data_IF_369024895283
#
_entry.id   IF_369024895283
#
_cell.length_a   1.000
_cell.length_b   1.000
_cell.length_c   1.000
_cell.angle_alpha   90.00
_cell.angle_beta   90.00
_cell.angle_gamma   90.00
#
_symmetry.space_group_name_H-M   'P 1'
#
loop_
_entity.id
_entity.type
_entity.pdbx_description
1 polymer ?
#
# COMPACT_ATOMS: atom_id res chain seq x y z
N UNK A 1 22.49 19.94 -49.58
CA UNK A 1 22.05 21.27 -48.62
C UNK A 1 21.30 19.84 -47.18
N UNK A 2 22.39 20.38 -46.57
CA UNK A 2 22.14 19.67 -44.92
C UNK A 2 21.36 20.44 -43.74
N UNK A 3 20.33 19.78 -43.50
CA UNK A 3 19.74 19.59 -41.96
C UNK A 3 18.91 18.63 -41.47
N UNK A 4 19.30 17.45 -40.75
CA UNK A 4 20.24 18.03 -39.51
C UNK A 4 19.27 18.65 -38.24
N UNK A 5 17.96 17.55 -38.49
CA UNK A 5 17.45 17.67 -37.06
C UNK A 5 17.85 16.64 -35.56
N UNK A 6 18.69 17.42 -35.02
CA UNK A 6 18.92 16.74 -33.67
C UNK A 6 18.05 16.08 -33.05
N UNK A 7 18.11 14.83 -32.94
CA UNK A 7 17.55 14.15 -31.15
C UNK A 7 18.35 14.55 -30.55
N UNK A 8 17.31 15.82 -29.16
CA UNK A 8 17.89 16.46 -28.27
C UNK A 8 17.99 15.58 -27.16
N UNK A 9 19.11 14.21 -26.55
CA UNK A 9 19.01 13.58 -25.48
C UNK A 9 18.86 14.54 -24.42
N UNK A 10 17.65 14.29 -23.86
CA UNK A 10 17.54 15.09 -22.54
C UNK A 10 18.59 14.30 -21.41
N UNK A 11 19.54 14.80 -21.06
CA UNK A 11 20.63 14.75 -20.04
C UNK A 11 20.35 14.92 -18.95
N UNK A 12 20.47 14.10 -17.74
CA UNK A 12 20.45 14.15 -16.21
C UNK A 12 21.32 15.71 -15.72
N UNK A 13 20.49 16.50 -14.93
CA UNK A 13 20.62 17.24 -13.46
C UNK A 13 19.53 16.86 -13.00
N UNK A 14 20.03 16.42 -11.39
CA UNK A 14 19.47 16.74 -10.64
C UNK A 14 19.79 18.08 -9.59
N UNK A 15 18.95 18.86 -9.03
CA UNK A 15 20.04 20.01 -8.55
C UNK A 15 19.54 19.39 -6.61
N UNK A 16 21.06 18.95 -6.32
CA UNK A 16 21.20 18.69 -4.65
C UNK A 16 20.30 20.17 -3.97
N UNK A 17 20.43 20.09 -2.66
CA UNK A 17 20.26 21.26 -1.84
C UNK A 17 19.62 22.30 -1.42
N UNK A 18 18.60 22.38 -0.50
CA UNK A 18 18.04 23.27 0.31
C UNK A 18 18.18 23.25 1.45
N UNK A 19 19.66 24.15 2.18
CA UNK A 19 19.89 24.32 3.47
C UNK A 19 18.92 25.02 4.44
N UNK A 20 18.93 25.08 5.13
CA UNK A 20 18.09 25.62 6.34
C UNK A 20 18.20 26.99 6.69
N UNK A 21 17.50 27.65 7.07
CA UNK A 21 17.36 29.23 7.96
C UNK A 21 16.51 29.00 8.89
N UNK A 22 17.04 28.81 10.42
CA UNK A 22 17.37 29.02 11.37
C UNK A 22 16.06 30.22 11.75
N UNK A 23 15.56 30.10 12.77
CA UNK A 23 15.06 31.03 13.96
C UNK A 23 15.16 30.64 14.98
N UNK A 24 15.80 31.24 16.25
CA UNK A 24 16.51 30.59 17.44
C UNK A 24 15.29 31.69 18.89
N UNK A 25 15.24 31.19 19.61
CA UNK A 25 15.39 32.16 20.64
C UNK A 25 14.55 30.68 22.05
N UNK A 26 15.47 30.50 22.72
CA UNK A 26 15.55 30.75 24.73
C UNK A 26 13.90 30.99 25.23
N UNK A 27 13.70 30.39 26.04
CA UNK A 27 13.79 29.86 27.23
C UNK A 27 13.16 30.19 28.86
N UNK A 28 13.25 28.72 29.69
CA UNK A 28 12.57 28.70 30.94
C UNK A 28 11.06 28.62 31.82
N UNK A 29 10.98 27.18 32.26
CA UNK A 29 10.83 26.98 33.30
C UNK A 29 9.48 27.86 34.32
N UNK A 30 8.44 27.09 34.20
CA UNK A 30 7.92 27.44 36.49
C UNK A 30 6.85 26.08 36.55
N UNK A 31 7.02 26.01 37.68
CA UNK A 31 6.52 24.64 38.34
C UNK A 31 4.87 24.52 38.90
N UNK A 32 4.40 23.19 39.22
CA UNK A 32 3.14 23.51 40.35
C UNK A 32 1.73 23.85 40.12
N UNK A 33 1.69 22.18 41.16
CA UNK A 33 0.03 22.27 41.50
C UNK A 33 -1.24 21.39 40.48
N UNK A 34 -1.97 20.52 41.91
CA UNK A 34 -1.60 19.11 42.78
C UNK A 34 -3.06 18.34 42.52
N UNK A 35 -2.32 16.99 42.88
CA UNK A 35 -3.33 15.83 43.07
C UNK A 35 -5.08 16.22 43.96
N UNK A 36 -5.77 15.64 43.22
CA UNK A 36 -6.91 14.54 44.16
C UNK A 36 -7.56 13.70 42.85
N UNK A 37 -7.28 12.45 42.85
CA UNK A 37 -7.62 10.97 42.86
C UNK A 37 -9.25 10.94 44.17
N UNK A 38 -10.11 10.02 43.12
CA UNK A 38 -10.95 8.89 43.80
C UNK A 38 -12.05 8.78 42.56
N UNK A 39 -11.70 7.99 41.56
CA UNK A 39 -12.51 6.92 41.57
C UNK A 39 -11.10 5.28 41.01
N UNK A 40 -10.71 4.60 41.54
CA UNK A 40 -10.39 2.77 41.60
C UNK A 40 -11.81 2.21 41.66
N UNK A 41 -11.60 1.73 40.71
CA UNK A 41 -12.22 0.18 40.04
C UNK A 41 -12.55 -0.07 38.33
N UNK A 42 -12.25 -0.68 38.08
CA UNK A 42 -12.28 -2.06 38.31
C UNK A 42 -11.10 -2.94 37.35
N UNK A 43 -10.11 -3.46 37.69
CA UNK A 43 -8.83 -4.34 37.27
C UNK A 43 -9.39 -5.58 37.02
N UNK A 44 -10.70 -6.29 36.14
CA UNK A 44 -10.80 -7.36 36.06
C UNK A 44 -11.73 -7.83 34.50
N UNK A 45 -10.88 -8.39 33.44
CA UNK A 45 -11.40 -9.38 32.64
C UNK A 45 -10.19 -9.01 31.79
N UNK A 46 -9.69 -10.06 31.67
CA UNK A 46 -8.82 -11.10 30.57
C UNK A 46 -9.80 -11.96 30.30
N UNK A 47 -9.76 -12.02 28.62
CA UNK A 47 -11.05 -13.19 28.17
C UNK A 47 -11.84 -13.46 27.51
N UNK A 48 -12.57 -13.34 26.62
CA UNK A 48 -13.29 -14.06 25.66
C UNK A 48 -13.03 -13.14 24.28
N UNK A 49 -12.47 -14.16 22.91
CA UNK A 49 -13.26 -14.49 21.79
C UNK A 49 -13.92 -13.57 21.01
N UNK A 50 -13.24 -13.80 19.70
CA UNK A 50 -13.70 -13.97 18.09
C UNK A 50 -14.59 -12.52 17.85
N UNK A 51 -13.77 -12.88 16.57
CA UNK A 51 -14.58 -12.73 15.19
C UNK A 51 -15.57 -11.91 14.92
N UNK A 52 -15.60 -10.41 14.73
CA UNK A 52 -16.60 -9.46 13.92
C UNK A 52 -15.96 -8.82 12.27
N UNK A 53 -17.19 -9.61 11.80
CA UNK A 53 -17.22 -8.87 10.58
C UNK A 53 -17.19 -7.56 10.85
N UNK A 54 -16.13 -6.94 10.50
CA UNK A 54 -16.06 -5.32 10.48
C UNK A 54 -17.20 -5.04 9.15
N UNK A 55 -18.54 -5.08 9.86
CA UNK A 55 -19.56 -4.08 8.76
C UNK A 55 -19.56 -3.04 9.31
N UNK A 56 -19.67 -1.94 7.95
CA UNK A 56 -19.81 -0.23 7.92
C UNK A 56 -19.97 -0.21 9.17
N UNK A 57 -19.46 0.55 10.07
CA UNK A 57 -20.02 1.49 10.97
C UNK A 57 -21.50 2.30 11.07
N UNK A 58 -21.81 2.31 9.63
CA UNK A 58 -23.22 3.07 9.51
C UNK A 58 -24.18 2.50 9.17
N UNK A 59 -25.46 2.26 9.12
CA UNK A 59 -26.46 1.66 8.52
C UNK A 59 -26.27 1.84 7.27
N UNK A 60 -26.65 1.14 6.31
CA UNK A 60 -26.66 0.45 5.43
C UNK A 60 -27.09 1.84 4.35
N UNK A 61 -28.35 2.27 4.75
CA UNK A 61 -29.19 3.23 4.08
C UNK A 61 -28.39 4.99 3.93
N UNK A 62 -27.65 5.25 4.74
CA UNK A 62 -26.82 6.35 4.80
C UNK A 62 -26.29 6.93 3.82
N UNK A 63 -25.24 6.12 3.00
CA UNK A 63 -23.69 6.44 2.37
C UNK A 63 -24.13 6.50 1.27
N UNK A 64 -23.70 7.94 0.48
CA UNK A 64 -23.96 8.20 -0.93
C UNK A 64 -23.00 6.88 -1.75
N UNK A 65 -23.79 6.55 -2.93
CA UNK A 65 -23.52 5.84 -3.58
C UNK A 65 -22.04 4.97 -3.74
N UNK A 66 -21.53 7.08 -4.41
CA UNK A 66 -20.39 7.33 -5.03
C UNK A 66 -19.09 6.58 -3.71
N UNK A 67 -18.97 6.96 -2.64
CA UNK A 67 -18.43 6.18 -0.73
C UNK A 67 -18.60 5.00 -0.89
N UNK A 68 -19.47 4.37 -1.47
CA UNK A 68 -19.19 2.82 -1.47
C UNK A 68 -18.81 2.53 -2.38
N UNK A 69 -18.85 2.63 -3.67
CA UNK A 69 -18.18 2.20 -4.66
C UNK A 69 -16.67 2.97 -4.76
N UNK A 70 -16.12 3.65 -4.01
CA UNK A 70 -14.89 4.09 -3.83
C UNK A 70 -14.29 3.26 -2.81
N UNK A 71 -14.87 2.28 -1.58
CA UNK A 71 -14.83 1.67 -1.11
C UNK A 71 -14.41 0.30 -1.54
N UNK A 72 -15.73 0.08 -2.27
CA UNK A 72 -15.36 -1.19 -2.63
C UNK A 72 -14.00 -1.50 -3.56
N UNK A 73 -13.41 -0.66 -4.29
CA UNK A 73 -12.90 -0.44 -5.53
C UNK A 73 -11.52 -0.56 -4.54
N UNK A 74 -11.39 0.32 -3.29
CA UNK A 74 -9.77 0.79 -2.76
C UNK A 74 -9.75 -0.81 -2.05
N UNK A 75 -10.77 -1.40 -1.35
CA UNK A 75 -10.64 -2.87 -0.75
C UNK A 75 -10.64 -3.70 -1.68
N UNK A 76 -11.29 -4.20 -3.09
CA UNK A 76 -10.40 -5.12 -3.93
C UNK A 76 -9.07 -5.23 -4.22
N UNK A 77 -8.89 -3.67 -4.45
CA UNK A 77 -7.41 -3.64 -4.65
C UNK A 77 -6.07 -4.16 -3.36
N UNK A 78 -6.92 -3.68 -2.01
CA UNK A 78 -6.03 -4.66 -1.05
C UNK A 78 -6.14 -5.86 -0.62
N UNK A 79 -7.30 -6.39 -0.89
CA UNK A 79 -7.21 -7.82 -0.45
C UNK A 79 -6.92 -8.94 -1.62
N UNK A 80 -6.52 -7.89 -3.18
CA UNK A 80 -5.68 -8.54 -4.33
C UNK A 80 -4.55 -8.12 -3.82
N UNK A 81 -3.86 -7.28 -3.04
CA UNK A 81 -2.25 -6.94 -2.83
C UNK A 81 -2.36 -7.78 -1.71
N UNK A 82 -2.68 -8.28 -1.01
CA UNK A 82 -2.55 -9.51 0.34
C UNK A 82 -2.59 -10.87 -0.62
N UNK A 83 -3.55 -11.16 -1.18
CA UNK A 83 -3.59 -12.15 -2.69
C UNK A 83 -2.11 -12.37 -2.87
N UNK A 84 -2.08 -11.21 -3.54
CA UNK A 84 0.17 -11.22 -4.60
C UNK A 84 0.93 -11.47 -3.75
N UNK A 85 1.03 -10.59 -2.09
CA UNK A 85 1.69 -10.60 -1.26
C UNK A 85 1.95 -12.55 -0.83
N UNK A 86 0.99 -12.95 -0.13
CA UNK A 86 0.72 -14.64 -0.18
C UNK A 86 1.47 -15.16 -1.05
N UNK A 87 1.22 -15.42 -2.57
CA UNK A 87 1.86 -16.22 -3.32
C UNK A 87 2.99 -15.77 -3.69
N UNK A 88 3.32 -14.85 -3.93
CA UNK A 88 4.81 -14.14 -3.76
C UNK A 88 6.17 -15.05 -2.75
N UNK A 89 5.58 -15.00 -1.58
CA UNK A 89 5.92 -15.56 -0.55
C UNK A 89 6.47 -16.93 -0.61
N UNK A 90 5.75 -17.80 -1.36
CA UNK A 90 6.17 -18.72 -1.25
C UNK A 90 7.59 -18.88 -2.42
N UNK A 91 7.75 -18.08 -2.99
CA UNK A 91 8.93 -17.93 -4.00
C UNK A 91 10.00 -16.93 -3.82
N UNK A 92 9.77 -16.08 -3.04
CA UNK A 92 10.78 -14.62 -2.35
C UNK A 92 10.22 -14.51 -0.70
N UNK A 93 11.48 -13.88 -0.41
CA UNK A 93 11.06 -13.49 0.93
C UNK A 93 11.06 -12.00 0.79
N UNK A 94 9.76 -11.48 1.48
CA UNK A 94 9.28 -10.10 1.38
C UNK A 94 9.04 -9.56 3.14
N UNK A 95 10.19 -7.97 2.90
CA UNK A 95 10.04 -7.42 3.71
C UNK A 95 8.94 -5.73 4.14
N UNK A 96 7.84 -6.45 5.30
CA UNK A 96 6.78 -5.30 5.07
C UNK A 96 7.20 -4.47 6.26
N UNK A 97 7.06 -3.27 5.97
CA UNK A 97 6.86 -1.77 7.12
C UNK A 97 5.27 -1.30 7.58
N UNK A 98 5.92 -1.38 8.52
CA UNK A 98 4.52 0.15 8.97
C UNK A 98 3.63 1.39 8.21
N UNK A 99 2.64 0.76 7.98
CA UNK A 99 2.36 1.83 7.11
C UNK A 99 2.05 3.51 8.15
N UNK A 100 2.29 4.20 7.30
CA UNK A 100 2.65 6.01 7.14
C UNK A 100 1.67 6.64 7.94
N UNK A 101 0.22 6.37 7.95
CA UNK A 101 -1.45 6.49 7.90
C UNK A 101 -2.14 5.33 8.36
N UNK A 102 -3.17 5.22 9.05
CA UNK A 102 -4.52 4.25 9.11
C UNK A 102 -5.40 4.78 8.50
N UNK A 103 -6.60 3.88 7.58
CA UNK A 103 -7.18 4.78 7.37
C UNK A 103 -8.36 3.77 8.42
N UNK A 104 -9.58 4.35 8.47
CA UNK A 104 -10.33 4.26 9.68
C UNK A 104 -11.52 3.54 8.46
N UNK A 105 -12.04 3.69 7.17
CA UNK A 105 -12.96 3.45 6.81
C UNK A 105 -12.49 2.07 5.37
N UNK A 106 -11.58 1.87 4.87
CA UNK A 106 -10.40 1.35 3.76
C UNK A 106 -9.77 -0.04 4.88
N UNK A 107 -9.44 -1.03 4.04
CA UNK A 107 -8.32 -2.09 4.21
C UNK A 107 -7.20 -1.44 4.36
N UNK A 108 -6.14 -1.76 4.69
CA UNK A 108 -5.32 -1.24 5.33
C UNK A 108 -4.03 -1.65 3.85
N UNK A 109 -3.31 -0.95 3.18
CA UNK A 109 -2.74 -1.11 1.70
C UNK A 109 -1.29 -1.46 2.84
N UNK A 110 -0.58 -2.20 2.52
CA UNK A 110 0.47 -3.24 2.78
C UNK A 110 1.60 -1.94 2.48
N UNK A 111 2.18 -1.50 3.21
CA UNK A 111 3.76 -0.94 2.77
C UNK A 111 4.49 -1.93 2.73
N UNK A 112 5.60 -2.43 1.46
CA UNK A 112 6.81 -2.80 0.97
C UNK A 112 7.83 -2.48 1.18
N UNK A 113 8.87 -2.95 1.62
CA UNK A 113 10.37 -2.40 2.19
C UNK A 113 10.94 -2.87 0.69
N UNK A 114 10.87 -4.37 0.81
CA UNK A 114 12.15 -4.94 0.08
C UNK A 114 11.48 -6.47 -0.17
N UNK A 115 11.77 -6.76 -1.73
CA UNK A 115 11.72 -8.29 -1.96
C UNK A 115 13.10 -8.81 -2.50
N UNK A 116 13.41 -10.04 -1.23
CA UNK A 116 14.45 -10.81 -1.97
C UNK A 116 14.55 -12.40 -2.33
N UNK A 117 14.82 -12.21 -3.39
CA UNK A 117 15.01 -13.40 -4.33
C UNK A 117 15.76 -14.55 -4.40
N UNK A 118 16.84 -14.09 -3.66
CA UNK A 118 17.98 -14.87 -3.34
C UNK A 118 18.97 -13.59 -2.29
N UNK A 119 20.14 -14.50 -1.95
CA UNK A 119 21.24 -13.77 -1.42
C UNK A 119 22.09 -12.51 -2.20
N UNK A 120 22.03 -12.72 -2.95
CA UNK A 120 22.87 -11.38 -4.43
C UNK A 120 21.34 -10.36 -4.76
N UNK A 121 20.07 -10.96 -5.28
CA UNK A 121 19.14 -10.31 -5.59
C UNK A 121 18.04 -9.73 -5.02
N UNK A 122 17.85 -8.76 -4.79
CA UNK A 122 16.63 -7.58 -4.17
C UNK A 122 15.99 -7.00 -4.87
N UNK A 123 14.88 -6.33 -4.56
CA UNK A 123 14.87 -5.21 -5.43
C UNK A 123 13.86 -4.46 -3.83
N UNK A 124 14.80 -3.53 -3.85
CA UNK A 124 13.74 -2.10 -2.88
C UNK A 124 12.75 -1.33 -3.86
N UNK A 125 12.30 -1.87 -3.12
CA UNK A 125 10.50 -1.30 -3.87
C UNK A 125 10.47 0.07 -3.57
N UNK A 126 10.53 0.56 -2.32
CA UNK A 126 10.33 2.42 -1.66
C UNK A 126 11.31 3.10 -3.36
N UNK A 127 12.46 2.09 -3.52
CA UNK A 127 13.24 2.86 -4.31
C UNK A 127 12.45 3.21 -5.81
N UNK A 128 12.31 1.96 -5.79
CA UNK A 128 11.60 1.39 -7.67
C UNK A 128 10.29 2.72 -7.33
N UNK A 129 9.09 2.54 -6.53
CA UNK A 129 8.05 2.91 -6.48
C UNK A 129 8.75 4.82 -6.53
N UNK A 130 9.69 5.33 -5.96
CA UNK A 130 9.86 6.91 -5.92
C UNK A 130 10.58 6.81 -7.22
N UNK A 131 11.22 6.52 -7.88
CA UNK A 131 11.84 6.40 -8.92
C UNK A 131 11.21 6.72 -10.56
N UNK A 132 9.90 5.80 -10.19
CA UNK A 132 8.64 5.33 -10.92
C UNK A 132 7.28 6.69 -11.10
N UNK A 133 7.35 7.25 -9.94
CA UNK A 133 6.54 8.39 -9.32
C UNK A 133 7.33 9.37 -10.34
N UNK A 134 9.00 9.62 -10.05
CA UNK A 134 9.25 11.39 -10.37
C UNK A 134 9.08 11.32 -11.44
N UNK A 135 9.49 10.05 -12.52
CA UNK A 135 9.53 10.17 -13.97
C UNK A 135 7.46 10.49 -14.21
N UNK A 136 7.09 9.88 -14.05
CA UNK A 136 5.92 10.06 -14.20
C UNK A 136 5.14 11.60 -13.88
N UNK A 137 5.52 11.72 -12.50
CA UNK A 137 5.20 13.20 -12.17
C UNK A 137 6.17 14.63 -13.54
N UNK A 138 7.43 14.11 -13.85
CA UNK A 138 8.51 14.96 -15.34
C UNK A 138 7.33 15.01 -16.23
N UNK A 139 6.64 13.58 -16.89
CA UNK A 139 5.90 13.67 -17.63
C UNK A 139 4.65 14.52 -17.86
N UNK A 140 3.88 14.66 -16.63
CA UNK A 140 2.95 14.98 -16.45
C UNK A 140 2.72 16.95 -16.35
N UNK A 141 4.34 17.12 -15.40
CA UNK A 141 4.36 18.75 -15.25
C UNK A 141 4.73 18.85 -16.96
N UNK A 142 5.33 18.59 -17.37
CA UNK A 142 6.10 18.76 -19.41
C UNK A 142 5.06 18.83 -20.00
N UNK A 143 3.71 18.04 -19.92
CA UNK A 143 2.66 17.91 -20.96
C UNK A 143 1.76 18.94 -20.62
N UNK A 144 1.21 19.33 -19.13
CA UNK A 144 0.37 19.59 -19.28
C UNK A 144 0.27 21.28 -18.15
N UNK A 145 1.20 21.19 -18.30
CA UNK A 145 1.47 22.73 -17.40
C UNK A 145 0.84 22.77 -16.12
N UNK A 146 1.08 21.80 -15.43
CA UNK A 146 0.46 21.83 -13.99
C UNK A 146 1.13 22.56 -13.01
N UNK A 147 1.07 22.87 -11.71
CA UNK A 147 1.86 22.84 -10.97
C UNK A 147 1.56 21.74 -9.95
N UNK A 148 3.19 21.56 -9.99
CA UNK A 148 3.60 20.63 -9.01
C UNK A 148 2.90 20.23 -7.58
N UNK A 149 1.89 20.71 -6.91
CA UNK A 149 1.20 20.57 -5.85
C UNK A 149 0.10 19.76 -6.20
N UNK A 150 -0.06 20.13 -7.35
CA UNK A 150 -1.45 19.49 -8.14
C UNK A 150 -1.40 17.94 -9.22
N UNK A 151 0.24 18.41 -9.14
CA UNK A 151 0.98 17.10 -9.72
C UNK A 151 0.95 15.69 -8.77
N UNK A 152 1.52 16.40 -7.61
CA UNK A 152 1.47 15.62 -6.81
C UNK A 152 0.26 14.72 -6.24
N UNK A 153 -0.50 15.51 -6.09
CA UNK A 153 -2.22 15.01 -5.19
C UNK A 153 -2.80 13.84 -6.17
N UNK A 154 -1.84 14.19 -7.80
CA UNK A 154 -2.98 12.88 -8.62
C UNK A 154 -2.13 11.84 -8.90
N UNK A 155 -0.81 12.26 -8.15
CA UNK A 155 0.14 10.65 -8.03
C UNK A 155 -0.08 9.94 -6.95
N UNK A 156 -0.58 10.34 -5.77
CA UNK A 156 -0.73 9.75 -4.77
C UNK A 156 -1.73 8.09 -5.12
N UNK A 157 -2.97 8.11 -5.60
CA UNK A 157 -2.92 6.81 -5.95
C UNK A 157 -2.29 6.13 -7.08
N UNK A 158 -1.53 6.38 -7.76
CA UNK A 158 -0.64 5.87 -8.92
C UNK A 158 0.56 5.74 -8.08
N UNK A 159 0.37 5.85 -7.10
CA UNK A 159 1.89 4.89 -6.58
C UNK A 159 1.45 3.49 -5.87
N UNK A 160 -0.22 3.47 -5.49
CA UNK A 160 -0.28 2.30 -5.11
C UNK A 160 -0.39 1.07 -6.45
N UNK A 161 -0.93 1.00 -7.31
CA UNK A 161 -0.83 1.11 -8.84
C UNK A 161 0.57 0.19 -9.35
N UNK A 162 1.66 1.05 -8.96
CA UNK A 162 2.97 0.94 -9.75
C UNK A 162 3.10 0.04 -8.82
N UNK A 163 2.52 0.15 -7.35
CA UNK A 163 2.98 -1.62 -6.95
C UNK A 163 2.32 -2.69 -7.19
N UNK A 164 1.47 -2.53 -7.02
CA UNK A 164 0.36 -3.93 -7.72
C UNK A 164 0.72 -4.22 -8.83
N UNK A 165 1.30 -3.12 -10.20
CA UNK A 165 1.67 -4.13 -11.21
C UNK A 165 2.84 -4.52 -11.16
N UNK A 166 4.11 -4.05 -9.96
CA UNK A 166 5.18 -4.53 -10.03
C UNK A 166 5.42 -5.55 -9.23
N UNK A 167 3.89 -5.89 -8.51
CA UNK A 167 3.59 -7.67 -8.00
C UNK A 167 3.15 -8.54 -8.63
N UNK A 168 2.13 -7.99 -10.06
CA UNK A 168 1.38 -8.64 -10.69
C UNK A 168 2.75 -9.24 -11.97
N UNK A 169 3.20 -8.50 -12.39
CA UNK A 169 4.34 -8.55 -13.30
C UNK A 169 5.55 -9.72 -13.04
N UNK A 170 5.66 -9.40 -11.58
CA UNK A 170 6.67 -10.72 -10.42
C UNK A 170 5.59 -11.66 -10.64
N UNK A 171 4.69 -11.93 -10.26
CA UNK A 171 3.69 -13.16 -10.40
C UNK A 171 3.92 -13.74 -11.74
N UNK A 172 3.66 -12.91 -12.59
CA UNK A 172 3.55 -13.45 -14.43
C UNK A 172 4.92 -14.20 -14.47
N UNK A 173 6.00 -13.90 -14.08
CA UNK A 173 7.46 -14.59 -13.82
C UNK A 173 7.35 -15.75 -13.37
N UNK A 174 6.32 -16.05 -12.64
CA UNK A 174 6.33 -17.41 -11.55
C UNK A 174 4.96 -18.30 -12.59
N UNK A 175 4.37 -17.85 -13.49
CA UNK A 175 3.55 -18.70 -14.05
C UNK A 175 1.65 -18.50 -13.70
N UNK A 176 1.97 -16.99 -13.05
CA UNK A 176 0.49 -16.79 -12.47
C UNK A 176 0.08 -15.71 -13.93
N UNK A 177 -1.48 -15.64 -13.87
CA UNK A 177 -1.94 -14.99 -14.68
C UNK A 177 -3.27 -14.59 -14.24
N UNK A 178 -3.33 -13.43 -13.96
CA UNK A 178 -4.40 -11.67 -13.59
C UNK A 178 -5.04 -11.95 -14.86
N UNK A 179 -6.59 -12.10 -14.88
CA UNK A 179 -7.72 -11.28 -15.37
C UNK A 179 -8.16 -10.34 -15.04
N UNK A 180 -8.54 -9.20 -14.95
CA UNK A 180 -8.87 -8.18 -13.73
C UNK A 180 -9.99 -7.29 -15.48
N UNK A 181 -11.28 -7.04 -15.02
CA UNK A 181 -12.27 -6.87 -15.62
C UNK A 181 -11.94 -5.38 -15.78
N UNK A 182 -11.45 -4.15 -14.59
CA UNK A 182 -11.52 -3.13 -14.91
C UNK A 182 -10.37 -2.50 -13.91
N UNK A 183 -9.60 -1.98 -14.16
CA UNK A 183 -8.63 -1.14 -13.27
C UNK A 183 -9.48 0.57 -13.27
N UNK A 184 -10.07 1.17 -12.40
CA UNK A 184 -10.17 2.53 -11.53
C UNK A 184 -9.34 3.32 -11.48
N UNK A 185 -9.13 4.42 -11.31
CA UNK A 185 -7.92 5.29 -10.52
C UNK A 185 -8.04 5.14 -9.33
N UNK A 186 -8.61 4.55 -8.48
CA UNK A 186 -8.75 3.96 -6.92
C UNK A 186 -8.40 2.57 -6.83
N UNK A 187 -8.90 1.83 -7.39
CA UNK A 187 -8.41 0.86 -7.16
C UNK A 187 -9.51 -0.32 -8.18
N UNK A 188 -9.80 -1.37 -8.05
CA UNK A 188 -10.21 -2.49 -9.21
C UNK A 188 -11.90 -2.78 -9.21
N UNK A 189 -12.36 -3.03 -10.13
CA UNK A 189 -13.70 -3.43 -10.24
C UNK A 189 -14.13 -4.05 -10.85
N UNK A 190 -14.68 -4.93 -10.94
CA UNK A 190 -15.66 -6.32 -11.34
C UNK A 190 -14.98 -7.88 -10.91
N UNK A 191 -15.18 -8.58 -12.28
CA UNK A 191 -14.28 -9.58 -11.83
C UNK A 191 -12.69 -9.72 -12.03
N UNK A 192 -12.65 -10.35 -10.73
CA UNK A 192 -11.15 -10.98 -10.94
C UNK A 192 -10.85 -12.56 -10.53
N UNK A 193 -9.73 -12.49 -12.10
CA UNK A 193 -9.72 -14.04 -11.64
C UNK A 193 -8.36 -14.57 -11.90
N UNK A 194 -7.29 -15.12 -11.15
CA UNK A 194 -6.01 -15.66 -11.14
C UNK A 194 -6.03 -16.84 -11.61
N UNK A 195 -4.89 -17.66 -12.14
CA UNK A 195 -4.87 -18.92 -13.04
C UNK A 195 -3.50 -18.92 -12.41
N UNK A 196 -2.91 -20.14 -12.24
CA UNK A 196 -1.42 -21.11 -12.29
C UNK A 196 -1.50 -21.99 -13.11
N UNK A 197 -0.24 -21.45 -14.58
CA UNK A 197 -0.37 -22.94 -15.58
C UNK A 197 -1.06 -23.39 -15.92
N UNK A 198 -2.26 -22.06 -16.31
CA UNK A 198 -3.42 -22.32 -17.64
C UNK A 198 -4.87 -22.80 -16.27
N UNK A 199 -4.57 -23.14 -15.11
CA UNK A 199 -5.71 -23.88 -14.52
C UNK A 199 -6.13 -22.36 -13.44
N UNK A 200 -7.95 -22.48 -13.07
CA UNK A 200 -8.13 -21.24 -12.48
C UNK A 200 -8.28 -21.70 -10.98
N UNK A 201 -7.36 -20.83 -10.61
CA UNK A 201 -6.97 -20.93 -8.89
C UNK A 201 -7.92 -20.46 -8.13
N UNK A 202 -8.19 -18.89 -8.24
CA UNK A 202 -8.89 -18.19 -7.89
C UNK A 202 -10.33 -17.27 -8.08
N UNK A 203 -11.18 -17.03 -7.66
CA UNK A 203 -12.38 -16.17 -8.37
C UNK A 203 -12.59 -15.62 -7.47
N UNK A 204 -13.16 -13.80 -7.93
CA UNK A 204 -13.09 -12.82 -6.91
C UNK A 204 -14.07 -12.90 -5.99
N UNK A 205 -15.06 -14.10 -5.50
CA UNK A 205 -15.25 -14.20 -4.43
C UNK A 205 -14.03 -14.59 -3.30
N UNK A 206 -13.67 -15.87 -4.08
CA UNK A 206 -12.34 -16.22 -2.93
C UNK A 206 -10.88 -15.05 -2.72
N UNK A 207 -10.57 -14.09 -3.80
CA UNK A 207 -9.64 -13.89 -3.76
C UNK A 207 -10.46 -12.12 -2.35
N UNK A 208 -11.36 -11.87 -2.44
CA UNK A 208 -12.28 -11.11 -1.07
C UNK A 208 -12.01 -11.64 0.18
N UNK A 209 -12.62 -13.08 0.04
CA UNK A 209 -12.47 -13.25 1.26
C UNK A 209 -10.97 -14.01 1.79
N UNK A 210 -10.54 -14.73 1.13
CA UNK A 210 -9.17 -15.25 1.73
C UNK A 210 -8.21 -13.70 2.02
N UNK A 211 -8.23 -12.80 0.11
CA UNK A 211 -7.80 -11.65 0.72
C UNK A 211 -7.27 -10.76 2.02
N UNK A 212 -9.42 -10.48 2.65
CA UNK A 212 -9.41 -10.15 3.77
C UNK A 212 -8.65 -10.73 5.05
N UNK A 213 -8.62 -12.02 5.03
CA UNK A 213 -8.24 -12.64 5.93
C UNK A 213 -6.26 -12.64 6.19
N UNK A 214 -5.96 -12.25 5.02
CA UNK A 214 -4.59 -12.25 4.83
C UNK A 214 -3.95 -10.67 5.05
N UNK A 215 -4.87 -10.18 4.84
CA UNK A 215 -4.84 -8.25 5.07
C UNK A 215 -5.02 -8.43 6.41
N UNK A 216 -5.81 -9.35 7.30
CA UNK A 216 -5.78 -8.51 8.88
C UNK A 216 -4.51 -9.43 9.48
N UNK A 217 -4.33 -10.83 9.30
CA UNK A 217 -2.90 -10.95 9.39
C UNK A 217 -1.90 -10.69 9.59
N UNK A 218 -1.73 -10.12 8.42
CA UNK A 218 -0.43 -9.04 7.73
C UNK A 218 -0.34 -8.03 8.89
N UNK A 219 -1.44 -7.39 8.69
CA UNK A 219 -1.83 -5.79 9.63
C UNK A 219 -1.68 -5.86 11.45
N UNK A 220 -2.33 -6.80 11.97
CA UNK A 220 -2.33 -7.28 13.42
C UNK A 220 -0.52 -7.81 13.64
N UNK A 221 0.13 -8.12 12.99
CA UNK A 221 1.11 -8.92 13.31
C UNK A 221 2.27 -7.42 12.90
N UNK A 222 1.88 -6.06 11.79
CA UNK A 222 2.43 -5.04 12.12
C UNK A 222 1.97 -4.44 12.95
N UNK A 223 1.12 -4.82 13.58
CA UNK A 223 1.01 -3.77 14.99
C UNK A 223 1.84 -4.07 15.99
N UNK A 224 2.61 -5.75 15.74
CA UNK A 224 2.90 -6.01 17.38
C UNK A 224 5.15 -5.75 16.59
N UNK A 225 4.89 -6.14 15.86
CA UNK A 225 6.52 -5.94 15.08
C UNK A 225 6.43 -5.42 14.02
N UNK A 226 8.21 -4.52 13.66
CA UNK A 226 8.12 -4.00 12.68
C UNK A 226 9.87 -3.81 12.82
N UNK A 227 10.46 -4.27 11.37
CA UNK A 227 9.76 -4.87 10.51
C UNK A 227 9.49 -6.16 10.36
N UNK A 228 8.35 -6.68 9.40
CA UNK A 228 7.82 -8.15 9.67
C UNK A 228 8.43 -8.34 8.28
N UNK A 229 8.89 -9.74 8.14
CA UNK A 229 9.21 -10.98 7.38
C UNK A 229 8.54 -11.34 6.80
N UNK A 230 7.52 -11.42 5.92
CA UNK A 230 6.77 -12.79 4.95
C UNK A 230 7.03 -13.89 4.24
N UNK A 231 7.10 -15.22 4.69
CA UNK A 231 7.41 -16.25 4.52
C UNK A 231 6.52 -17.14 4.28
N UNK A 232 6.48 -18.48 3.57
CA UNK A 232 5.27 -19.32 3.15
C UNK A 232 4.53 -19.69 4.23
N UNK A 233 5.19 -19.94 5.54
CA UNK A 233 4.67 -20.31 6.79
C UNK A 233 4.16 -19.38 7.34
N UNK A 234 4.24 -17.95 7.18
CA UNK A 234 3.16 -16.77 7.92
C UNK A 234 1.75 -17.09 7.25
N UNK A 235 1.41 -17.74 5.85
CA UNK A 235 0.04 -17.83 5.84
C UNK A 235 -0.30 -18.92 5.11
N UNK A 236 0.49 -20.04 6.17
CA UNK A 236 -0.21 -21.42 6.52
C UNK A 236 -1.13 -21.47 7.14
N UNK A 237 -2.24 -22.14 7.30
CA UNK A 237 -3.18 -21.90 8.92
C UNK A 237 -2.48 -22.86 9.26
N UNK A 238 -2.21 -23.64 10.66
CA UNK A 238 -2.11 -24.06 11.53
C UNK A 238 -3.25 -24.51 12.07
#
# INVERSE_FOLDING_TARGET
>A
MLSGNTLTLCSLIMPSSIKNSSLTEDSSINEENSLSADEKSNLDKIDKGCCEEITPKYPKEQVPKFKFKHWNETNLQVELQSICLCLLSAHCKIVVGKPNRYSSLTKQFVKIKEIEFNRFDSINVIKFTKDRVSMKMCLECSKQNINAKTALRRLQPIKKKIVMNLLIDLLIEFGYLFEIQKETKEGYEGLVRIFHKNTLLMETKEVREKGHQYNIKITSQLAQTTPLTLTPSFFKDN
#
